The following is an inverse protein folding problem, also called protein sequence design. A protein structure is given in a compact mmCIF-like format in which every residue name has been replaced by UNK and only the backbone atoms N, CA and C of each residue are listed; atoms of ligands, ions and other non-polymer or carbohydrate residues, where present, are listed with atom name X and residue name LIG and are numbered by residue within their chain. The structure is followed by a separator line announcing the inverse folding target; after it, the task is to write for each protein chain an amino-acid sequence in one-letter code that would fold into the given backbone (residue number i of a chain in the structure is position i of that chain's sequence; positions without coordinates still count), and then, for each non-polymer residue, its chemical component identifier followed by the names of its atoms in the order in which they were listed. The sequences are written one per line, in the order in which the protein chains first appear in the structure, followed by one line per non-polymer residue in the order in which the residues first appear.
data_IF_061093804009
#
_entry.id   IF_061093804009
#
_cell.length_a   1.000
_cell.length_b   1.000
_cell.length_c   1.000
_cell.angle_alpha   90.00
_cell.angle_beta   90.00
_cell.angle_gamma   90.00
#
_symmetry.space_group_name_H-M   'P 1'
#
loop_
_entity.id
_entity.type
_entity.pdbx_description
1 polymer ?
#
# COMPACT_ATOMS: atom_id res chain seq x y z
N UNK A 1 -3.40 2.17 -16.03
CA UNK A 1 -3.85 2.92 -14.67
C UNK A 1 -3.67 1.98 -13.57
N UNK A 2 -3.48 2.26 -12.79
CA UNK A 2 -2.81 1.22 -11.75
C UNK A 2 -4.31 1.07 -10.60
N UNK A 3 -4.40 -0.23 -10.60
CA UNK A 3 -5.09 -0.65 -9.47
C UNK A 3 -5.11 -0.94 -7.82
N UNK A 4 -4.07 -0.17 -8.07
CA UNK A 4 -3.75 0.39 -6.30
C UNK A 4 -2.89 1.94 -6.16
N UNK A 5 -3.58 2.67 -6.44
CA UNK A 5 -2.84 4.27 -5.59
C UNK A 5 -2.68 4.00 -4.09
N UNK A 6 -1.58 5.41 -3.95
CA UNK A 6 -1.17 5.96 -2.38
C UNK A 6 -2.46 6.13 -2.23
N UNK A 7 -3.02 5.90 -0.64
CA UNK A 7 -3.48 6.56 -0.40
C UNK A 7 -4.50 5.67 0.03
N UNK A 8 -4.92 4.50 -0.94
CA UNK A 8 -5.80 3.71 -0.74
C UNK A 8 -6.08 2.83 0.79
N UNK A 9 -7.18 2.17 0.53
CA UNK A 9 -6.86 1.35 1.80
C UNK A 9 -7.04 0.04 1.17
N UNK A 10 -5.95 -0.71 1.71
CA UNK A 10 -5.80 -2.50 1.30
C UNK A 10 -5.85 -3.68 2.42
N UNK A 11 -6.25 -4.58 1.87
CA UNK A 11 -6.09 -6.09 3.07
C UNK A 11 -4.90 -7.09 2.20
N UNK A 12 -4.69 -7.63 3.20
CA UNK A 12 -3.12 -8.40 3.21
C UNK A 12 -3.95 -9.85 2.63
N UNK A 13 -3.78 -10.09 1.91
CA UNK A 13 -4.60 -11.46 1.00
C UNK A 13 -3.48 -12.74 1.27
N UNK A 14 -2.15 -12.46 1.64
CA UNK A 14 -1.19 -13.70 1.55
C UNK A 14 -0.41 -13.00 2.39
N UNK A 15 0.16 -13.97 3.26
CA UNK A 15 1.86 -13.98 3.85
C UNK A 15 1.28 -14.05 5.07
N UNK A 16 2.16 -13.72 6.00
CA UNK A 16 2.48 -13.32 7.32
C UNK A 16 1.26 -12.02 7.83
N UNK A 17 0.97 -11.36 7.12
CA UNK A 17 -0.03 -10.15 7.75
C UNK A 17 -2.02 -10.56 6.86
N UNK A 18 -2.18 -11.82 6.44
CA UNK A 18 -3.04 -12.49 6.04
C UNK A 18 -4.13 -11.57 6.73
N UNK A 19 -5.37 -10.94 6.06
CA UNK A 19 -6.51 -10.23 7.25
C UNK A 19 -5.81 -9.29 7.23
N UNK A 20 -4.91 -8.36 7.64
CA UNK A 20 -4.95 -7.22 7.91
C UNK A 20 -5.47 -6.24 7.14
N UNK A 21 -5.40 -4.83 7.37
CA UNK A 21 -5.54 -3.82 6.63
C UNK A 21 -4.83 -2.45 7.28
N UNK A 22 -4.18 -1.81 6.01
CA UNK A 22 -3.87 -0.68 6.27
C UNK A 22 -3.76 -0.22 4.69
N UNK A 23 -3.20 1.60 5.04
CA UNK A 23 -3.40 2.41 4.02
C UNK A 23 -2.00 2.75 3.18
N UNK A 24 -2.28 2.54 2.02
CA UNK A 24 -1.19 2.25 0.62
C UNK A 24 -0.31 3.82 1.29
N UNK A 25 1.20 3.55 1.77
CA UNK A 25 2.36 4.79 1.66
C UNK A 25 2.85 5.28 0.60
N UNK A 26 3.23 3.94 0.03
CA UNK A 26 4.10 4.08 -1.11
C UNK A 26 3.52 2.87 -2.58
N UNK A 27 3.71 3.45 -3.68
CA UNK A 27 3.65 2.22 -4.56
C UNK A 27 4.59 1.99 -5.46
N UNK A 28 5.70 1.23 -5.62
CA UNK A 28 6.56 0.92 -6.66
C UNK A 28 6.26 0.08 -8.04
N UNK A 29 5.56 0.72 -9.21
CA UNK A 29 5.20 0.31 -9.97
C UNK A 29 6.29 -0.56 -10.55
N UNK A 30 7.90 0.05 -10.87
CA UNK A 30 8.44 -0.80 -11.70
C UNK A 30 9.01 -1.66 -11.23
N UNK A 31 9.23 -1.83 -9.87
CA UNK A 31 9.32 -3.80 -8.73
C UNK A 31 8.18 -4.29 -8.70
N UNK A 32 6.73 -3.54 -8.82
CA UNK A 32 5.61 -4.53 -8.62
C UNK A 32 5.63 -4.61 -7.39
N UNK A 33 5.98 -3.51 -6.32
CA UNK A 33 6.03 -3.68 -5.09
C UNK A 33 5.05 -2.45 -3.89
N UNK A 34 4.66 -2.37 -3.05
CA UNK A 34 3.54 -1.47 -2.19
C UNK A 34 4.04 -1.96 -0.93
N UNK A 35 4.05 -0.46 -0.08
CA UNK A 35 4.58 -0.39 1.42
C UNK A 35 3.42 -0.06 1.96
N UNK A 36 2.77 -0.65 3.02
CA UNK A 36 1.36 -0.68 3.60
C UNK A 36 1.92 0.13 5.29
N UNK A 37 0.94 1.06 5.65
CA UNK A 37 1.37 1.59 7.32
C UNK A 37 0.96 0.21 7.74
N UNK A 38 1.77 0.33 8.58
CA UNK A 38 1.80 -0.75 10.54
C UNK A 38 1.87 -1.97 9.31
N UNK A 39 1.48 -2.54 8.08
CA UNK A 39 1.93 -3.77 7.85
C UNK A 39 3.51 -4.20 6.93
N UNK A 40 3.70 -5.79 7.29
CA UNK A 40 5.09 -6.36 7.01
C UNK A 40 6.14 -5.37 7.93
N UNK A 41 5.61 -5.12 9.27
CA UNK A 41 7.01 -4.46 10.20
C UNK A 41 7.85 -5.66 10.48
N UNK A 42 9.34 -5.24 9.70
CA UNK A 42 10.16 -5.91 10.07
C UNK A 42 11.34 -5.00 11.29
N UNK A 43 12.09 -6.19 11.92
CA UNK A 43 13.25 -5.06 12.76
C UNK A 43 14.59 -4.68 11.96
N UNK A 44 15.00 -3.61 11.70
CA UNK A 44 16.10 -2.99 11.90
C UNK A 44 17.27 -2.86 11.87
N UNK A 45 18.84 -3.18 12.20
CA UNK A 45 19.33 -2.77 12.83
C UNK A 45 20.20 -1.85 12.08
N UNK A 46 19.82 -1.07 12.61
CA UNK A 46 21.33 0.58 11.92
C UNK A 46 22.62 1.10 12.44
N UNK A 47 23.17 0.86 11.36
CA UNK A 47 24.77 1.22 12.13
C UNK A 47 24.82 2.50 12.06
N UNK A 48 25.54 2.90 13.33
CA UNK A 48 26.31 3.93 13.46
C UNK A 48 26.90 4.87 12.62
N UNK A 49 26.41 5.95 12.38
CA UNK A 49 26.71 6.91 11.35
C UNK A 49 26.92 8.05 11.62
N UNK A 50 27.94 9.14 11.08
CA UNK A 50 28.17 10.56 11.33
C UNK A 50 26.78 11.21 11.04
N UNK A 51 26.68 12.04 12.05
CA UNK A 51 25.46 12.99 12.08
C UNK A 51 26.27 14.15 11.12
N UNK A 52 25.06 15.27 10.77
CA UNK A 52 25.45 16.85 10.05
C UNK A 52 26.44 17.44 10.75
N UNK A 53 26.42 17.44 11.85
CA UNK A 53 27.34 18.44 13.12
C UNK A 53 28.59 17.66 13.48
N UNK A 54 29.33 16.21 12.48
CA UNK A 54 30.23 15.47 13.43
C UNK A 54 30.12 15.23 13.93
N UNK A 55 28.62 14.73 14.72
CA UNK A 55 28.20 13.70 15.66
C UNK A 55 28.21 12.55 15.28
N UNK A 56 28.47 11.36 15.95
CA UNK A 56 27.99 10.10 15.89
C UNK A 56 27.18 9.37 16.04
N UNK A 57 25.79 9.09 15.03
CA UNK A 57 24.63 8.72 16.04
C UNK A 57 24.77 7.18 16.24
N UNK A 58 24.84 6.82 17.25
CA UNK A 58 24.44 5.63 17.63
C UNK A 58 23.80 4.57 16.50
N UNK A 59 24.05 3.26 16.75
CA UNK A 59 23.49 2.02 16.35
C UNK A 59 22.18 2.12 16.89
N UNK A 60 21.24 1.70 16.26
CA UNK A 60 19.65 1.29 16.94
C UNK A 60 19.12 0.17 15.97
N UNK A 61 18.09 -0.09 17.18
CA UNK A 61 16.95 -0.90 16.12
C UNK A 61 15.50 -0.46 16.49
N UNK A 62 15.38 -0.50 14.83
CA UNK A 62 14.04 0.23 14.42
C UNK A 62 13.05 -0.69 13.49
N UNK A 63 11.62 -0.78 13.65
CA UNK A 63 10.58 -1.28 13.00
C UNK A 63 10.39 -0.53 11.90
N UNK A 64 10.15 -0.79 11.24
CA UNK A 64 9.98 -0.26 9.74
C UNK A 64 9.14 -1.13 8.57
N UNK A 65 8.10 -0.40 7.93
CA UNK A 65 7.66 -1.42 6.98
C UNK A 65 8.40 -1.93 5.96
N UNK A 66 8.33 -2.70 5.59
CA UNK A 66 8.86 -3.80 4.12
C UNK A 66 7.90 -3.51 2.87
N UNK A 67 8.52 -3.70 2.03
CA UNK A 67 7.40 -3.65 0.72
C UNK A 67 7.01 -5.16 0.32
N UNK A 68 5.39 -5.12 0.21
CA UNK A 68 4.63 -6.32 -0.26
C UNK A 68 4.58 -6.34 -1.71
N UNK A 69 5.07 -7.32 -2.12
CA UNK A 69 4.30 -7.70 -3.37
C UNK A 69 2.92 -7.24 -4.09
N UNK A 70 2.59 -6.25 -4.93
CA UNK A 70 1.17 -5.97 -5.42
C UNK A 70 0.39 -6.96 -5.50
N UNK A 71 0.39 -8.54 -5.87
CA UNK A 71 -0.37 -9.46 -6.14
C UNK A 71 -1.14 -9.73 -4.34
N UNK A 72 -0.45 -9.90 -3.43
CA UNK A 72 -0.19 -10.22 -1.97
C UNK A 72 -1.45 -9.10 -1.29
N UNK A 73 -2.13 -8.38 -1.77
CA UNK A 73 -2.86 -7.05 -1.37
C UNK A 73 -4.09 -6.89 -2.32
N UNK A 74 -5.37 -6.26 -1.80
CA UNK A 74 -6.42 -6.27 -2.62
C UNK A 74 -6.86 -5.03 -2.10
N UNK A 75 -7.47 -3.96 -2.79
CA UNK A 75 -8.36 -2.70 -2.30
C UNK A 75 -9.28 -2.83 -1.53
N UNK A 76 -9.77 -2.05 -0.71
CA UNK A 76 -10.80 -2.60 -0.08
C UNK A 76 -11.99 -1.05 -0.42
N UNK A 77 -12.99 -1.48 -0.52
CA UNK A 77 -13.85 -0.63 -1.44
C UNK A 77 -14.01 0.28 -0.28
N UNK A 78 -14.41 1.72 -0.18
CA UNK A 78 -14.91 2.50 0.95
C UNK A 78 -16.11 2.32 0.97
N UNK A 79 -17.23 1.73 -0.30
CA UNK A 79 -18.71 1.64 0.15
C UNK A 79 -18.88 0.54 0.83
N UNK A 80 -18.53 -0.47 0.08
CA UNK A 80 -18.58 -1.60 0.69
C UNK A 80 -18.30 -2.18 2.06
N UNK A 81 -16.51 -1.81 2.41
CA UNK A 81 -15.86 -2.17 3.14
C UNK A 81 -15.70 -3.63 2.96
N UNK A 82 -15.48 -4.14 1.69
CA UNK A 82 -14.91 -5.27 1.49
C UNK A 82 -13.43 -5.04 0.49
N UNK A 83 -12.97 -6.30 0.78
CA UNK A 83 -11.74 -6.45 -0.42
C UNK A 83 -12.39 -6.84 -1.62
N UNK A 84 -12.05 -6.22 -2.89
CA UNK A 84 -12.35 -6.54 -3.94
C UNK A 84 -11.15 -6.31 -5.39
N UNK A 85 -11.38 -6.68 -6.23
CA UNK A 85 -10.59 -6.86 -7.66
C UNK A 85 -11.40 -5.32 -8.14
N UNK A 86 -10.61 -4.37 -8.58
CA UNK A 86 -10.84 -3.38 -9.35
C UNK A 86 -10.72 -3.80 -10.58
N UNK A 87 -12.14 -2.87 -11.37
CA UNK A 87 -12.36 -3.22 -12.89
C UNK A 87 -12.32 -1.14 -13.22
N UNK A 88 -12.33 -0.96 -14.48
CA UNK A 88 -12.23 -0.07 -15.04
C UNK A 88 -13.66 0.33 -15.98
N UNK A 89 -13.93 1.90 -16.12
CA UNK A 89 -14.98 2.26 -16.33
C UNK A 89 -14.67 4.03 -16.92
N UNK A 90 -15.22 4.27 -18.08
CA UNK A 90 -15.02 5.77 -18.38
C UNK A 90 -16.33 6.46 -18.00
N UNK A 91 -16.04 7.29 -16.94
CA UNK A 91 -17.17 8.42 -16.49
C UNK A 91 -17.28 9.46 -17.44
N UNK A 92 -18.82 9.13 -17.59
CA UNK A 92 -19.48 10.03 -18.66
C UNK A 92 -19.45 11.48 -18.76
N UNK A 93 -19.49 11.98 -17.48
CA UNK A 93 -19.06 13.35 -17.11
C UNK A 93 -17.68 14.46 -17.43
N UNK A 94 -16.72 12.96 -17.24
CA UNK A 94 -15.37 13.63 -18.13
C UNK A 94 -14.43 13.23 -19.20
N UNK A 95 -15.21 11.97 -19.09
CA UNK A 95 -14.01 11.00 -20.03
C UNK A 95 -13.20 10.17 -19.74
N UNK A 96 -13.07 10.32 -18.18
CA UNK A 96 -12.06 10.06 -17.54
C UNK A 96 -11.99 8.66 -17.08
N UNK A 97 -11.10 7.94 -17.34
CA UNK A 97 -10.77 6.23 -16.67
C UNK A 97 -11.02 6.06 -15.36
N UNK A 98 -12.02 5.87 -14.68
CA UNK A 98 -12.03 5.27 -13.15
C UNK A 98 -11.99 4.39 -13.06
N UNK A 99 -11.39 3.86 -11.69
CA UNK A 99 -11.82 2.38 -11.18
C UNK A 99 -12.91 2.22 -10.03
N UNK A 100 -13.63 1.11 -10.30
CA UNK A 100 -14.89 0.87 -9.96
C UNK A 100 -14.50 -0.61 -8.87
N UNK A 101 -15.24 -0.77 -7.81
CA UNK A 101 -15.33 -2.11 -6.78
C UNK A 101 -16.44 -3.26 -7.65
N UNK A 102 -15.89 -4.17 -7.86
CA UNK A 102 -16.35 -5.50 -8.60
C UNK A 102 -17.31 -6.01 -8.20
N UNK A 103 -17.96 -6.02 -6.39
CA UNK A 103 -19.02 -6.21 -5.75
C UNK A 103 -20.15 -5.29 -5.67
N UNK A 104 -19.69 -4.05 -5.50
CA UNK A 104 -20.71 -2.73 -5.64
C UNK A 104 -21.18 -2.12 -6.44
N UNK A 105 -19.81 -2.15 -7.61
CA UNK A 105 -19.90 -1.18 -8.81
C UNK A 105 -19.91 0.06 -8.49
N UNK A 106 -19.28 0.31 -7.34
CA UNK A 106 -18.70 2.26 -6.95
C UNK A 106 -17.56 2.36 -7.05
N UNK A 107 -17.77 3.64 -7.96
CA UNK A 107 -16.22 4.23 -7.99
C UNK A 107 -15.40 4.33 -6.85
N UNK A 108 -14.30 3.84 -6.86
CA UNK A 108 -12.87 3.82 -6.23
C UNK A 108 -12.28 5.04 -6.22
N UNK A 109 -12.14 5.95 -7.44
CA UNK A 109 -11.66 6.97 -7.48
C UNK A 109 -12.66 8.25 -7.20
#
# INVERSE_FOLDING_TARGET
MQRIKRGDTVEVIAGKDKGERGEVMRVDIKDNRVMVNGINMVRKHEKPRPGPSGQQIPGQIVDREAPLDLSNVMPVCPSCEQRTRVGFRIREADGHKVRVCKKCDSDLD
#
